data_IF_476075039625
#
_entry.id   IF_476075039625
#
_cell.length_a   1.000
_cell.length_b   1.000
_cell.length_c   1.000
_cell.angle_alpha   90.00
_cell.angle_beta   90.00
_cell.angle_gamma   90.00
#
_symmetry.space_group_name_H-M   'P 1'
#
loop_
_entity.id
_entity.type
_entity.pdbx_description
1 polymer ?
#
# COMPACT_ATOMS: atom_id res chain seq x y z
N UNK A 1 -5.96 -19.65 -26.80
CA UNK A 1 -5.92 -18.82 -25.79
C UNK A 1 -5.61 -19.27 -24.75
N UNK A 2 -4.71 -18.30 -24.07
CA UNK A 2 -3.85 -18.67 -22.81
C UNK A 2 -4.36 -18.14 -21.40
N UNK A 3 -5.15 -18.55 -21.15
CA UNK A 3 -5.30 -18.60 -19.17
C UNK A 3 -4.30 -18.16 -18.54
N UNK A 4 -4.37 -16.77 -18.28
CA UNK A 4 -3.69 -16.34 -17.27
C UNK A 4 -4.35 -17.10 -15.85
N UNK A 5 -3.34 -17.87 -15.07
CA UNK A 5 -3.72 -18.56 -13.87
C UNK A 5 -3.83 -16.87 -13.28
N UNK A 6 -4.66 -16.54 -12.20
CA UNK A 6 -4.96 -16.03 -11.40
C UNK A 6 -5.84 -14.56 -11.72
N UNK A 7 -6.32 -14.27 -12.82
CA UNK A 7 -6.46 -13.19 -13.79
C UNK A 7 -8.12 -14.31 -14.29
N UNK A 8 -8.88 -14.47 -13.50
CA UNK A 8 -10.13 -15.33 -14.05
C UNK A 8 -11.17 -14.41 -15.13
N UNK A 9 -10.79 -13.04 -15.33
CA UNK A 9 -11.38 -12.08 -15.99
C UNK A 9 -10.53 -11.44 -16.80
N UNK A 10 -10.74 -11.77 -18.21
CA UNK A 10 -9.98 -11.16 -19.02
C UNK A 10 -10.63 -9.82 -19.68
N UNK A 11 -11.65 -9.58 -19.35
CA UNK A 11 -12.51 -8.12 -19.51
C UNK A 11 -11.98 -7.13 -18.11
N UNK A 12 -11.58 -7.26 -16.92
CA UNK A 12 -11.40 -7.13 -15.92
C UNK A 12 -9.90 -6.95 -16.15
N UNK A 13 -8.61 -7.32 -16.66
CA UNK A 13 -7.50 -7.28 -16.69
C UNK A 13 -7.83 -6.22 -18.23
N UNK A 14 -8.45 -6.42 -19.10
CA UNK A 14 -8.78 -4.99 -20.34
C UNK A 14 -9.63 -3.85 -19.91
N UNK A 15 -9.84 -3.67 -18.69
CA UNK A 15 -10.34 -2.81 -18.62
C UNK A 15 -9.37 -1.80 -17.52
N UNK A 16 -8.88 -2.54 -16.62
CA UNK A 16 -7.65 -1.80 -15.78
C UNK A 16 -6.66 -1.61 -17.33
N UNK A 17 -5.87 -2.51 -18.13
CA UNK A 17 -5.53 -1.77 -18.81
C UNK A 17 -5.92 -0.40 -19.84
N UNK A 18 -7.02 -0.39 -19.65
CA UNK A 18 -8.09 0.73 -20.91
C UNK A 18 -8.77 1.97 -20.11
N UNK A 19 -8.28 2.13 -18.44
CA UNK A 19 -8.40 2.76 -17.60
C UNK A 19 -6.67 3.56 -17.40
N UNK A 20 -6.29 3.74 -18.97
CA UNK A 20 -4.81 4.40 -18.73
C UNK A 20 -5.11 5.74 -18.26
N UNK A 21 -6.16 6.61 -17.59
CA UNK A 21 -6.05 7.87 -17.24
C UNK A 21 -6.05 7.92 -15.81
N UNK A 22 -5.98 6.86 -14.88
CA UNK A 22 -5.73 6.78 -13.52
C UNK A 22 -4.28 6.15 -13.42
N UNK A 23 -3.29 5.58 -14.29
CA UNK A 23 -2.35 5.19 -14.24
C UNK A 23 -0.81 6.78 -14.23
N UNK A 24 -0.38 6.24 -13.05
CA UNK A 24 0.73 7.21 -12.44
C UNK A 24 1.66 6.37 -12.18
N UNK A 25 3.42 7.00 -12.36
CA UNK A 25 4.30 6.95 -11.97
C UNK A 25 5.11 7.66 -11.41
N UNK A 26 5.51 7.19 -10.21
CA UNK A 26 6.52 8.33 -9.09
C UNK A 26 7.53 7.47 -8.28
N UNK A 27 8.25 8.38 -8.04
CA UNK A 27 9.78 8.33 -7.72
C UNK A 27 9.65 8.07 -5.83
N UNK A 28 9.53 6.97 -5.37
CA UNK A 28 9.65 6.25 -4.17
C UNK A 28 10.98 7.35 -3.04
N UNK A 29 10.35 7.81 -2.43
CA UNK A 29 11.57 8.76 -1.58
C UNK A 29 12.30 7.60 -0.81
N UNK A 30 13.35 8.06 -0.81
CA UNK A 30 14.60 7.06 0.16
C UNK A 30 14.35 6.88 1.64
N UNK A 31 14.99 5.96 2.15
CA UNK A 31 14.37 6.00 3.17
C UNK A 31 14.95 7.16 4.61
N UNK A 32 16.07 7.40 4.11
CA UNK A 32 16.38 8.84 5.33
C UNK A 32 15.18 9.79 5.03
N UNK A 33 14.83 10.18 4.08
CA UNK A 33 13.82 11.59 3.51
C UNK A 33 12.85 10.92 4.12
N UNK A 34 11.88 9.61 4.01
CA UNK A 34 10.78 8.57 4.68
C UNK A 34 10.86 8.63 6.24
N UNK A 35 11.93 8.37 6.92
CA UNK A 35 12.35 8.52 8.00
C UNK A 35 12.04 10.01 9.08
N UNK A 36 12.79 10.86 8.04
CA UNK A 36 12.87 12.39 8.77
C UNK A 36 10.88 12.67 8.73
N UNK A 37 10.48 12.41 7.47
CA UNK A 37 8.77 12.72 7.59
C UNK A 37 8.43 11.81 8.78
N UNK A 38 8.59 10.80 8.89
CA UNK A 38 7.84 10.29 10.09
C UNK A 38 8.43 10.27 11.10
N UNK A 39 9.33 11.16 11.70
CA UNK A 39 9.74 11.81 12.80
C UNK A 39 9.21 13.24 12.87
N UNK A 40 8.91 13.80 11.79
CA UNK A 40 7.97 15.03 11.60
C UNK A 40 6.71 14.93 12.28
N UNK A 41 5.93 13.84 11.64
CA UNK A 41 4.89 13.59 11.81
C UNK A 41 4.23 12.63 13.30
N UNK A 42 5.22 12.12 14.25
CA UNK A 42 5.48 12.04 15.29
C UNK A 42 5.21 13.18 16.37
N UNK A 43 6.17 13.75 16.19
CA UNK A 43 6.32 15.13 16.88
C UNK A 43 4.87 15.67 16.90
N UNK A 44 4.26 15.94 15.45
CA UNK A 44 2.92 16.74 15.02
C UNK A 44 1.98 15.70 16.19
N UNK A 45 1.94 14.61 15.78
CA UNK A 45 1.01 13.73 16.59
C UNK A 45 0.58 13.86 17.82
N UNK A 46 2.12 13.18 18.55
CA UNK A 46 2.22 13.42 20.05
C UNK A 46 1.70 15.17 20.53
N UNK A 47 1.26 16.35 19.99
CA UNK A 47 0.69 17.19 20.09
C UNK A 47 -0.51 17.61 20.28
N UNK A 48 -1.20 16.82 18.93
CA UNK A 48 -2.27 17.19 18.52
C UNK A 48 -3.57 15.96 18.90
N UNK A 49 -2.73 14.84 19.35
CA UNK A 49 -3.56 13.58 19.88
C UNK A 49 -3.38 13.09 20.93
N UNK A 50 -4.59 13.08 21.64
CA UNK A 50 -4.85 12.32 23.22
C UNK A 50 -4.61 11.07 23.51
N UNK A 51 -4.37 10.09 24.14
CA UNK A 51 -4.08 9.08 24.78
C UNK A 51 -5.67 8.25 24.49
N UNK A 52 -6.90 9.01 24.48
CA UNK A 52 -8.25 8.04 24.87
C UNK A 52 -8.91 8.23 22.95
N UNK A 53 -8.56 9.40 22.77
CA UNK A 53 -8.69 10.01 20.83
C UNK A 53 -7.43 8.57 20.09
N UNK A 54 -6.46 8.10 20.37
CA UNK A 54 -5.75 7.16 20.22
C UNK A 54 -6.19 5.73 20.64
N UNK A 55 -6.54 5.44 21.80
CA UNK A 55 -7.05 4.30 21.97
C UNK A 55 -8.37 4.12 20.99
N UNK A 56 -8.95 5.33 20.78
CA UNK A 56 -10.80 5.50 19.94
C UNK A 56 -10.12 4.68 18.36
N UNK A 57 -9.61 5.58 17.98
CA UNK A 57 -8.80 5.16 16.89
C UNK A 57 -8.03 3.70 16.35
N UNK A 58 -7.81 3.09 17.19
CA UNK A 58 -7.24 2.22 17.19
C UNK A 58 -8.39 0.81 17.31
N UNK A 59 -9.64 1.24 17.89
CA UNK A 59 -10.54 0.16 18.54
C UNK A 59 -11.59 0.26 17.52
N UNK A 60 -11.69 1.43 16.55
CA UNK A 60 -13.11 1.47 15.89
C UNK A 60 -13.11 0.26 14.53
N UNK A 61 -12.11 0.01 14.28
CA UNK A 61 -12.08 -1.11 12.90
C UNK A 61 -12.86 -2.33 13.45
N UNK A 62 -12.69 -2.98 14.79
CA UNK A 62 -13.14 -4.10 15.16
C UNK A 62 -15.31 -4.16 15.55
N UNK A 63 -15.11 -2.71 14.91
CA UNK A 63 -17.00 -2.27 15.25
C UNK A 63 -17.52 -2.55 13.30
N UNK A 64 -17.05 -2.27 12.51
CA UNK A 64 -16.91 -2.08 11.30
C UNK A 64 -17.83 -3.67 10.67
N UNK A 65 -16.71 -4.66 11.56
CA UNK A 65 -16.48 -5.92 10.37
C UNK A 65 -17.95 -6.61 10.85
N UNK A 66 -19.19 -6.51 10.91
CA UNK A 66 -20.25 -6.88 11.42
C UNK A 66 -21.52 -6.31 10.73
N UNK A 67 -21.03 -6.18 9.32
CA UNK A 67 -22.42 -6.41 8.34
C UNK A 67 -22.23 -6.98 7.45
N UNK A 68 -21.85 -7.89 7.39
CA UNK A 68 -22.30 -8.72 6.60
C UNK A 68 -24.10 -9.07 6.06
N UNK A 69 -24.54 -8.98 5.66
CA UNK A 69 -26.10 -9.00 5.31
C UNK A 69 -26.12 -10.47 4.95
N UNK A 70 -26.72 -11.06 6.30
CA UNK A 70 -27.09 -12.07 6.40
C UNK A 70 -28.94 -12.17 6.05
N UNK A 71 -29.27 -12.35 4.81
CA UNK A 71 -30.58 -12.50 4.48
C UNK A 71 -30.29 -13.92 4.06
N UNK A 72 -30.45 -14.89 5.57
CA UNK A 72 -30.86 -16.23 5.62
C UNK A 72 -31.98 -16.58 6.65
N UNK A 73 -33.21 -16.17 6.06
CA UNK A 73 -34.59 -16.32 6.87
C UNK A 73 -34.05 -18.02 7.80
N UNK A 74 -34.16 -18.25 8.73
CA UNK A 74 -35.07 -19.59 9.09
C UNK A 74 -34.89 -19.51 10.89
N UNK A 75 -36.10 -19.25 11.78
CA UNK A 75 -36.65 -19.58 12.66
C UNK A 75 -35.80 -20.36 13.79
N UNK A 76 -36.50 -20.10 15.13
CA UNK A 76 -36.38 -20.08 16.75
C UNK A 76 -34.64 -20.72 17.20
N UNK A 77 -33.93 -19.98 18.25
CA UNK A 77 -33.03 -20.41 18.84
C UNK A 77 -32.24 -19.06 20.11
N UNK A 78 -32.66 -18.45 20.26
CA UNK A 78 -31.32 -17.54 21.10
C UNK A 78 -30.48 -17.83 21.82
N UNK A 79 -29.45 -18.12 21.78
CA UNK A 79 -28.60 -18.49 22.76
C UNK A 79 -27.37 -17.23 22.74
N UNK A 80 -27.44 -16.69 23.40
CA UNK A 80 -26.07 -15.14 24.06
C UNK A 80 -24.65 -15.96 23.93
N UNK A 81 -24.22 -15.17 23.28
CA UNK A 81 -22.74 -15.58 23.12
C UNK A 81 -21.98 -15.92 24.38
N UNK A 82 -22.48 -15.41 25.21
CA UNK A 82 -21.49 -15.75 26.91
C UNK A 82 -21.88 -17.10 27.02
N UNK A 83 -22.25 -17.53 26.35
CA UNK A 83 -22.84 -19.04 26.66
C UNK A 83 -21.82 -20.16 26.10
N UNK A 84 -20.93 -19.66 25.00
CA UNK A 84 -20.28 -20.21 24.03
C UNK A 84 -18.64 -20.49 24.84
N UNK A 85 -18.39 -19.26 25.18
CA UNK A 85 -16.94 -19.35 25.93
C UNK A 85 -17.24 -19.36 27.17
N UNK A 86 -17.04 -19.45 27.58
CA UNK A 86 -16.89 -20.28 29.42
C UNK A 86 -16.10 -19.30 29.91
N UNK A 87 -15.69 -18.50 31.13
CA UNK A 87 -14.84 -17.90 31.63
C UNK A 87 -13.41 -18.54 31.80
N UNK A 88 -12.85 -18.54 30.43
CA UNK A 88 -11.25 -18.42 30.49
C UNK A 88 -10.65 -17.12 31.16
N UNK A 89 -10.51 -16.90 32.90
CA UNK A 89 -9.86 -16.29 33.52
C UNK A 89 -8.30 -15.95 33.00
N UNK A 90 -7.80 -15.54 32.06
CA UNK A 90 -6.21 -15.14 31.59
C UNK A 90 -6.24 -14.33 32.00
N UNK A 91 -5.26 -14.49 33.00
CA UNK A 91 -3.81 -13.99 33.52
C UNK A 91 -2.83 -13.09 32.57
N UNK A 92 -2.92 -11.83 31.86
CA UNK A 92 -2.82 -10.87 30.92
C UNK A 92 -2.67 -9.61 31.16
N UNK A 93 -2.30 -9.09 32.12
CA UNK A 93 -2.41 -7.42 32.85
C UNK A 93 -1.53 -6.42 31.95
N UNK A 94 -0.21 -7.54 32.20
CA UNK A 94 0.83 -6.72 31.80
C UNK A 94 1.45 -6.66 30.28
N UNK A 95 0.92 -6.92 29.06
CA UNK A 95 1.38 -7.20 28.03
C UNK A 95 0.24 -5.30 27.30
N UNK A 96 -0.39 -4.84 28.13
CA UNK A 96 -1.70 -4.23 27.70
C UNK A 96 -0.65 -3.07 28.36
N UNK A 97 -0.29 -2.28 29.31
CA UNK A 97 0.44 -1.71 29.66
C UNK A 97 1.64 -1.23 29.04
N UNK A 98 2.40 -2.08 28.81
CA UNK A 98 3.68 -1.34 27.54
C UNK A 98 3.18 -0.91 26.52
N UNK A 99 1.88 -1.72 25.47
CA UNK A 99 1.71 -1.07 24.29
C UNK A 99 0.68 0.07 24.16
N UNK A 100 0.38 0.56 25.39
CA UNK A 100 -0.44 1.92 25.21
C UNK A 100 0.87 3.07 25.54
N UNK A 101 1.91 2.65 26.22
CA UNK A 101 2.83 3.99 26.79
C UNK A 101 3.61 4.19 24.84
N UNK A 102 3.80 3.14 24.67
CA UNK A 102 4.58 3.38 23.17
C UNK A 102 3.40 3.83 22.20
N UNK A 103 2.07 3.12 21.69
CA UNK A 103 1.25 4.37 21.36
C UNK A 103 1.26 5.73 21.59
N UNK A 104 1.28 6.09 22.74
CA UNK A 104 1.55 7.69 23.08
C UNK A 104 2.74 8.15 22.68
N UNK A 105 3.68 7.31 23.15
CA UNK A 105 5.24 8.01 22.61
C UNK A 105 5.28 8.53 20.71
N UNK A 106 4.82 6.85 20.52
CA UNK A 106 5.22 7.29 18.86
C UNK A 106 4.17 6.24 18.11
N UNK A 107 2.60 7.33 18.12
CA UNK A 107 1.36 6.87 17.71
C UNK A 107 1.53 6.28 15.76
N UNK A 108 2.10 6.97 15.37
CA UNK A 108 2.27 6.13 13.78
C UNK A 108 3.14 5.28 13.33
N UNK A 109 4.56 5.18 14.44
CA UNK A 109 5.74 4.37 14.62
C UNK A 109 5.41 2.76 15.28
N UNK A 110 4.26 2.95 16.03
CA UNK A 110 3.77 1.84 16.54
C UNK A 110 3.11 0.93 15.62
N UNK A 111 2.77 1.84 14.57
CA UNK A 111 1.56 0.93 13.88
C UNK A 111 2.06 0.42 12.39
N UNK A 112 3.45 0.47 12.14
CA UNK A 112 4.61 0.24 11.08
C UNK A 112 5.50 -0.65 11.83
N UNK A 113 5.43 -1.60 10.52
CA UNK A 113 6.48 -2.60 11.05
C UNK A 113 7.47 -1.85 10.04
N UNK A 114 8.71 -2.94 9.98
CA UNK A 114 9.44 -2.44 8.99
C UNK A 114 10.35 -4.26 8.99
N UNK A 115 9.98 -4.68 7.65
CA UNK A 115 10.82 -5.53 6.99
C UNK A 115 11.20 -5.48 5.32
N UNK A 116 12.31 -5.83 5.38
CA UNK A 116 13.28 -6.14 4.27
C UNK A 116 13.96 -4.36 3.95
N UNK A 117 13.57 -3.30 4.86
CA UNK A 117 13.76 -1.89 4.83
C UNK A 117 12.16 -1.63 4.38
N UNK A 118 10.99 -1.96 4.27
CA UNK A 118 10.23 -1.52 3.36
C UNK A 118 9.13 -1.25 4.67
N UNK A 119 8.47 -0.46 4.96
CA UNK A 119 7.07 0.19 5.64
C UNK A 119 6.01 -0.84 5.66
N UNK A 120 5.59 -1.91 6.61
CA UNK A 120 4.57 -2.56 6.44
C UNK A 120 3.33 -2.38 7.78
N UNK A 121 1.95 -2.53 7.30
CA UNK A 121 1.41 -1.88 8.03
C UNK A 121 0.58 -3.42 7.83
N UNK A 122 -0.34 -4.13 9.64
CA UNK A 122 -1.13 -4.79 9.35
C UNK A 122 -2.53 -4.16 8.95
N UNK A 123 -3.07 -5.50 8.19
CA UNK A 123 -4.83 -4.72 7.79
C UNK A 123 -5.74 -4.33 8.86
N UNK A 124 -5.87 -4.80 10.11
CA UNK A 124 -6.00 -4.05 11.63
C UNK A 124 -5.72 -2.65 11.20
N UNK A 125 -4.24 -2.24 11.16
CA UNK A 125 -4.28 -0.62 11.97
C UNK A 125 -4.32 0.06 10.47
N UNK A 126 -5.02 -0.09 9.17
CA UNK A 126 -4.63 0.68 7.86
C UNK A 126 -5.96 1.92 8.53
N UNK A 127 -6.96 1.21 9.20
CA UNK A 127 -7.76 2.75 8.94
C UNK A 127 -7.09 3.86 10.47
N UNK A 128 -6.07 3.10 11.43
CA UNK A 128 -5.74 4.14 12.43
C UNK A 128 -4.82 4.90 11.63
N UNK A 129 -3.97 4.23 10.50
CA UNK A 129 -3.06 5.56 10.06
C UNK A 129 -3.52 6.34 8.93
N UNK A 130 -4.44 5.76 8.33
CA UNK A 130 -5.64 6.67 7.26
C UNK A 130 -6.00 7.70 8.14
N UNK A 131 -6.31 7.78 9.49
CA UNK A 131 -6.91 8.62 10.23
C UNK A 131 -6.07 9.39 10.70
N UNK A 132 -4.94 9.02 11.66
CA UNK A 132 -3.61 9.96 11.82
C UNK A 132 -2.86 10.84 10.77
N UNK A 133 -3.04 10.11 9.31
CA UNK A 133 -2.52 11.09 8.43
C UNK A 133 -3.45 11.89 7.99
N UNK A 134 -4.59 11.55 7.93
CA UNK A 134 -5.75 12.25 7.56
C UNK A 134 -6.14 13.81 8.35
N UNK A 135 -4.93 13.93 9.39
CA UNK A 135 -5.52 15.16 10.55
C UNK A 135 -4.81 16.37 9.91
N UNK A 136 -5.47 17.41 10.00
CA UNK A 136 -5.44 18.83 9.53
C UNK A 136 -3.51 19.55 9.69
N UNK A 137 -3.38 18.99 10.77
CA UNK A 137 -1.78 19.38 11.23
C UNK A 137 -0.34 18.96 10.36
N UNK A 138 -1.26 16.86 10.11
CA UNK A 138 -0.23 16.37 9.58
C UNK A 138 -0.61 16.48 8.15
N UNK A 139 -1.54 16.87 7.45
CA UNK A 139 -2.15 17.44 6.24
C UNK A 139 -1.31 18.56 5.61
N UNK A 140 -0.96 19.42 6.40
CA UNK A 140 -0.60 20.63 6.39
C UNK A 140 1.35 20.76 6.43
N UNK A 141 1.39 19.58 7.36
CA UNK A 141 3.34 19.43 7.31
C UNK A 141 2.95 18.65 5.91
N UNK A 142 2.70 17.52 5.40
CA UNK A 142 2.12 16.39 4.01
C UNK A 142 2.30 17.55 2.50
N UNK A 143 1.99 18.92 2.97
CA UNK A 143 1.79 19.57 1.75
C UNK A 143 2.73 20.35 1.22
N UNK A 144 3.16 20.73 2.83
CA UNK A 144 4.47 21.44 2.73
C UNK A 144 5.88 20.91 2.36
N UNK A 145 5.68 19.65 2.38
CA UNK A 145 6.30 18.39 1.97
C UNK A 145 6.78 18.15 0.87
N UNK A 146 7.49 17.33 0.15
CA UNK A 146 7.76 16.79 -1.37
C UNK A 146 7.23 15.57 -1.61
N UNK A 147 6.21 14.81 -0.38
CA UNK A 147 5.89 13.53 -1.03
C UNK A 147 4.36 13.12 0.07
N UNK A 148 3.81 12.33 -1.02
CA UNK A 148 2.54 11.44 0.14
C UNK A 148 3.21 9.86 0.23
N UNK A 149 2.04 9.56 1.13
CA UNK A 149 2.16 8.29 1.39
C UNK A 149 0.56 7.42 1.39
N UNK A 150 1.28 6.24 0.06
CA UNK A 150 0.19 5.51 -0.27
C UNK A 150 0.62 4.30 -0.20
N UNK A 151 -0.55 3.51 0.11
CA UNK A 151 0.09 1.62 0.78
C UNK A 151 -0.61 1.53 -0.57
N UNK A 152 0.23 0.12 -1.00
CA UNK A 152 -0.35 -1.35 -1.81
C UNK A 152 -1.86 -1.49 -1.74
N UNK A 153 -1.59 -1.83 -3.28
CA UNK A 153 -2.96 -2.12 -3.78
C UNK A 153 -3.43 -4.05 -3.24
N UNK A 154 -2.47 -4.65 -3.13
CA UNK A 154 -2.30 -6.29 -2.58
C UNK A 154 -2.23 -6.38 -1.12
N UNK A 155 -2.01 -6.80 -0.51
CA UNK A 155 -1.58 -7.57 0.94
C UNK A 155 -1.01 -8.56 0.95
N UNK A 156 0.24 -8.16 1.71
CA UNK A 156 1.11 -9.39 1.51
C UNK A 156 0.84 -10.36 3.06
N UNK A 157 1.47 -11.97 3.09
CA UNK A 157 1.42 -12.71 3.99
C UNK A 157 3.03 -12.58 4.44
N UNK A 158 3.45 -12.37 5.53
CA UNK A 158 4.55 -11.89 5.89
C UNK A 158 5.06 -13.10 6.96
N UNK A 159 5.16 -14.77 6.99
CA UNK A 159 5.26 -15.63 7.54
C UNK A 159 4.65 -15.17 8.96
N UNK A 160 3.45 -14.99 9.66
CA UNK A 160 2.96 -15.03 10.59
C UNK A 160 1.69 -15.15 10.38
N UNK A 161 0.88 -15.06 11.19
CA UNK A 161 -0.95 -14.77 11.21
C UNK A 161 -1.22 -13.12 10.93
N UNK A 162 -1.44 -13.05 9.44
CA UNK A 162 -1.67 -11.46 9.80
C UNK A 162 -1.62 -11.45 7.83
N UNK A 163 -2.48 -10.29 7.69
CA UNK A 163 -2.29 -9.56 6.09
C UNK A 163 -1.36 -8.16 6.40
N UNK A 164 -0.53 -7.95 5.29
CA UNK A 164 -0.07 -6.70 5.72
C UNK A 164 0.38 -6.01 4.45
N UNK A 165 -0.39 -4.83 4.91
CA UNK A 165 0.15 -3.86 3.22
C UNK A 165 1.48 -2.91 3.24
N UNK A 166 2.02 -2.90 2.03
CA UNK A 166 3.26 -1.61 1.95
C UNK A 166 2.86 -0.29 2.30
N UNK A 167 3.75 0.21 2.73
CA UNK A 167 3.66 1.98 3.00
C UNK A 167 4.65 2.72 2.60
N UNK A 168 4.09 3.28 0.96
CA UNK A 168 5.17 4.04 0.33
C UNK A 168 5.08 5.30 0.74
N UNK A 169 6.20 5.72 0.93
CA UNK A 169 6.40 7.32 1.21
C UNK A 169 6.91 8.12 -0.65
N UNK A 170 5.62 8.66 -1.19
CA UNK A 170 6.56 8.79 -2.85
C UNK A 170 6.47 10.43 -2.86
N UNK A 171 6.81 10.53 -4.64
CA UNK A 171 6.53 12.37 -4.52
C UNK A 171 5.25 12.73 -4.46
N UNK A 172 5.21 13.69 -4.51
CA UNK A 172 3.34 14.90 -4.11
C UNK A 172 3.13 14.47 -5.89
N UNK A 173 4.11 14.58 -6.87
CA UNK A 173 3.58 14.72 -8.49
C UNK A 173 4.36 13.47 -9.01
N UNK A 174 3.39 12.83 -10.06
CA UNK A 174 3.54 12.04 -10.69
C UNK A 174 4.89 12.49 -11.81
N UNK A 175 5.57 11.14 -12.14
CA UNK A 175 6.82 11.68 -13.65
C UNK A 175 6.21 11.49 -14.83
N UNK A 176 4.96 10.98 -15.08
CA UNK A 176 4.57 10.27 -15.98
C UNK A 176 2.55 10.05 -15.32
N UNK A 177 2.04 9.98 -16.45
CA UNK A 177 0.57 9.24 -15.84
C UNK A 177 0.49 8.74 -17.61
N UNK A 178 -0.29 7.90 -17.26
CA UNK A 178 -1.25 6.92 -18.34
C UNK A 178 -1.42 7.89 -19.87
N UNK A 179 -1.87 8.57 -19.91
CA UNK A 179 -2.10 9.91 -21.12
C UNK A 179 -0.73 9.16 -21.93
N UNK A 180 0.31 9.22 -21.52
CA UNK A 180 1.73 8.99 -22.30
C UNK A 180 1.95 7.17 -22.95
N UNK A 181 0.60 6.08 -22.42
CA UNK A 181 0.70 4.77 -22.75
C UNK A 181 -0.13 4.70 -24.08
N UNK A 182 0.63 4.43 -25.21
CA UNK A 182 -0.06 3.82 -26.40
C UNK A 182 -0.20 2.94 -26.48
N UNK A 183 0.26 1.67 -25.53
CA UNK A 183 -0.06 0.13 -25.93
C UNK A 183 0.42 -0.24 -24.03
N UNK A 184 -0.56 -1.26 -23.63
CA UNK A 184 -0.58 -2.14 -22.65
C UNK A 184 -0.56 -3.57 -23.05
N UNK A 185 0.21 -4.19 -22.24
CA UNK A 185 0.24 -5.77 -22.64
C UNK A 185 0.49 -6.36 -21.45
N UNK A 186 -0.18 -7.55 -21.54
CA UNK A 186 -0.14 -9.30 -20.27
C UNK A 186 0.76 -9.79 -21.32
N UNK A 187 1.55 -9.84 -20.54
CA UNK A 187 2.61 -11.38 -21.17
C UNK A 187 3.57 -12.46 -20.36
N UNK A 188 3.50 -13.39 -20.59
CA UNK A 188 4.57 -14.09 -20.06
C UNK A 188 5.81 -13.68 -19.94
N UNK A 189 6.68 -13.81 -19.25
CA UNK A 189 8.27 -13.23 -19.26
C UNK A 189 9.23 -14.44 -20.32
N UNK A 190 9.93 -14.31 -20.79
CA UNK A 190 10.50 -15.03 -22.03
C UNK A 190 11.30 -16.33 -21.55
N UNK A 191 11.00 -17.32 -21.94
CA UNK A 191 12.23 -18.68 -21.62
C UNK A 191 13.70 -18.12 -21.99
N UNK A 192 14.41 -17.96 -20.65
CA UNK A 192 15.78 -17.15 -20.89
C UNK A 192 15.86 -16.16 -19.91
N UNK A 193 15.21 -15.70 -19.37
CA UNK A 193 15.27 -14.57 -18.28
C UNK A 193 15.16 -15.12 -17.18
N UNK A 194 15.37 -14.21 -15.92
CA UNK A 194 15.28 -14.50 -14.79
C UNK A 194 13.59 -14.59 -14.47
N UNK A 195 12.49 -13.89 -15.29
CA UNK A 195 11.03 -13.90 -15.28
C UNK A 195 10.63 -15.10 -16.03
N UNK A 196 11.08 -16.16 -16.50
CA UNK A 196 10.86 -17.17 -17.48
C UNK A 196 9.60 -17.56 -17.09
N UNK A 197 8.24 -17.32 -17.56
CA UNK A 197 6.63 -17.87 -17.08
C UNK A 197 5.96 -17.13 -15.76
N UNK A 198 6.61 -15.89 -15.20
CA UNK A 198 5.79 -15.11 -14.44
C UNK A 198 5.65 -13.92 -15.15
N UNK A 199 4.17 -13.51 -14.88
CA UNK A 199 3.46 -12.59 -15.56
C UNK A 199 4.29 -11.18 -15.89
N UNK A 200 4.38 -10.65 -16.80
CA UNK A 200 4.58 -9.34 -17.20
C UNK A 200 3.84 -8.36 -17.90
N UNK A 201 4.35 -7.25 -17.35
CA UNK A 201 3.32 -6.15 -18.61
C UNK A 201 4.18 -5.17 -19.19
N UNK A 202 4.09 -5.37 -20.88
CA UNK A 202 5.07 -5.03 -21.32
C UNK A 202 3.84 -2.93 -21.83
N UNK A 203 5.13 -2.21 -21.52
CA UNK A 203 4.44 -0.46 -22.40
C UNK A 203 4.99 -0.16 -23.20
N UNK A 204 4.53 0.32 -24.01
CA UNK A 204 4.59 1.00 -25.06
C UNK A 204 4.47 2.67 -24.51
N UNK A 205 5.13 3.87 -24.65
CA UNK A 205 4.85 5.23 -24.61
C UNK A 205 4.44 5.74 -26.05
N UNK A 206 4.53 6.57 -26.04
CA UNK A 206 4.10 7.95 -27.27
C UNK A 206 5.76 8.64 -26.98
N UNK A 207 6.33 9.12 -27.97
CA UNK A 207 6.98 10.13 -28.22
C UNK A 207 7.35 10.66 -27.41
N UNK A 208 6.70 11.93 -26.81
CA UNK A 208 6.99 12.94 -25.20
C UNK A 208 6.81 12.00 -23.74
N UNK A 209 6.69 10.73 -23.97
CA UNK A 209 6.25 9.79 -22.57
C UNK A 209 7.93 9.01 -23.17
N UNK A 210 8.50 8.81 -23.70
CA UNK A 210 9.44 7.77 -24.32
C UNK A 210 10.81 8.90 -23.48
N UNK A 211 10.67 10.20 -24.39
CA UNK A 211 11.71 11.24 -23.54
C UNK A 211 11.47 11.57 -22.22
N UNK A 212 10.07 11.60 -21.39
CA UNK A 212 10.56 11.79 -19.81
C UNK A 212 10.72 10.34 -19.43
N UNK A 213 10.35 9.62 -19.81
CA UNK A 213 10.91 8.04 -19.41
C UNK A 213 12.61 7.86 -18.91
N UNK A 214 13.16 8.28 -20.38
CA UNK A 214 14.37 8.12 -20.48
C UNK A 214 15.16 9.10 -19.91
N UNK A 215 14.54 9.90 -19.85
CA UNK A 215 15.18 11.11 -18.58
C UNK A 215 15.10 10.71 -16.92
N UNK A 216 13.91 10.30 -17.05
CA UNK A 216 13.37 9.78 -15.36
C UNK A 216 14.55 8.56 -15.21
N UNK A 217 14.25 7.54 -15.99
CA UNK A 217 14.79 6.39 -15.50
C UNK A 217 16.61 6.24 -15.57
N UNK A 218 16.95 7.67 -16.65
CA UNK A 218 18.58 7.71 -16.46
C UNK A 218 19.42 8.36 -15.41
N UNK A 219 18.08 9.48 -14.98
CA UNK A 219 18.36 10.33 -13.68
C UNK A 219 18.84 9.50 -12.40
N UNK A 220 17.54 8.34 -11.85
CA UNK A 220 17.13 7.89 -10.89
C UNK A 220 17.42 6.27 -10.94
N UNK A 221 18.82 5.82 -11.86
CA UNK A 221 19.39 4.55 -11.21
C UNK A 221 19.40 3.88 -10.21
N UNK A 222 19.18 2.81 -9.95
CA UNK A 222 19.04 2.46 -8.09
C UNK A 222 18.07 2.67 -7.48
N UNK A 223 17.32 3.79 -7.79
CA UNK A 223 16.20 4.17 -7.41
C UNK A 223 14.49 3.40 -7.34
N UNK A 224 13.85 2.99 -6.61
CA UNK A 224 12.46 2.93 -6.67
C UNK A 224 11.66 3.63 -7.77
N UNK A 225 10.70 3.23 -8.63
CA UNK A 225 9.42 3.67 -9.22
C UNK A 225 8.02 2.95 -8.66
N UNK A 226 7.19 3.94 -8.21
CA UNK A 226 5.90 3.07 -8.12
C UNK A 226 4.98 3.20 -9.28
N UNK A 227 4.53 2.15 -9.52
CA UNK A 227 3.26 2.58 -10.83
C UNK A 227 1.67 2.02 -9.47
N UNK A 228 1.77 3.61 -9.47
CA UNK A 228 -0.02 3.79 -9.08
C UNK A 228 -1.16 3.74 -9.84
N UNK A 229 -2.18 2.81 -9.54
CA UNK A 229 -3.30 3.12 -10.14
C UNK A 229 -4.64 3.30 -9.32
N UNK A 230 -5.40 4.13 -9.17
CA UNK A 230 -6.54 4.59 -8.32
C UNK A 230 -6.17 4.93 -7.03
N UNK A 231 -4.89 5.22 -6.98
CA UNK A 231 -4.23 6.17 -5.62
C UNK A 231 -3.76 4.95 -4.60
N UNK A 232 -3.35 3.96 -5.12
CA UNK A 232 -2.98 2.25 -4.63
C UNK A 232 -1.58 1.97 -5.38
N UNK A 233 -0.38 1.64 -4.54
CA UNK A 233 0.85 1.14 -5.80
C UNK A 233 0.45 0.06 -5.77
N UNK A 234 0.82 -0.49 -7.01
CA UNK A 234 0.33 -1.84 -7.41
C UNK A 234 1.82 -2.64 -7.57
N UNK A 235 3.11 -1.91 -7.68
CA UNK A 235 4.45 -2.17 -7.45
C UNK A 235 5.26 -1.28 -7.47
N UNK A 236 6.59 -1.28 -6.94
CA UNK A 236 7.72 -0.08 -7.35
C UNK A 236 8.73 -0.92 -7.16
N UNK A 237 9.02 -1.14 -8.68
CA UNK A 237 10.32 -1.74 -9.25
C UNK A 237 11.52 -1.08 -8.77
N UNK A 238 12.56 -1.29 -9.21
CA UNK A 238 14.15 -0.83 -9.30
C UNK A 238 14.41 -0.61 -10.49
N UNK A 239 14.73 1.10 -10.93
CA UNK A 239 15.13 1.46 -12.22
C UNK A 239 16.35 0.60 -12.37
N UNK A 240 16.77 -0.34 -12.74
CA UNK A 240 17.95 -1.09 -13.21
C UNK A 240 18.55 0.06 -14.28
N UNK A 241 18.17 0.61 -15.06
CA UNK A 241 19.25 1.21 -16.36
C UNK A 241 18.01 2.29 -16.63
N UNK A 242 18.55 3.04 -17.85
CA UNK A 242 18.05 3.72 -18.77
C UNK A 242 17.66 3.14 -19.78
N UNK A 243 16.23 3.81 -20.03
CA UNK A 243 15.11 3.39 -20.64
C UNK A 243 15.03 3.98 -22.07
N UNK A 244 16.03 4.04 -23.11
CA UNK A 244 15.70 4.63 -24.02
C UNK A 244 14.54 5.54 -24.72
N UNK A 245 13.80 4.36 -25.44
CA UNK A 245 12.82 3.72 -25.79
C UNK A 245 11.67 4.30 -26.09
N UNK A 246 11.08 3.95 -24.85
CA UNK A 246 9.32 4.35 -24.16
C UNK A 246 9.12 2.65 -23.86
N UNK A 247 9.39 1.85 -24.52
CA UNK A 247 9.13 0.16 -24.11
C UNK A 247 9.81 0.22 -22.50
N UNK A 248 9.07 -0.40 -22.00
CA UNK A 248 9.43 -0.54 -20.49
C UNK A 248 8.67 -2.15 -20.26
N UNK A 249 9.16 -2.98 -19.63
CA UNK A 249 8.70 -4.46 -18.71
C UNK A 249 8.86 -4.04 -17.95
N UNK A 250 7.17 -4.42 -17.15
CA UNK A 250 7.26 -4.03 -15.69
C UNK A 250 7.23 -6.09 -15.02
N UNK A 251 8.07 -6.41 -14.47
CA UNK A 251 7.81 -7.82 -13.99
C UNK A 251 7.53 -7.44 -11.82
N UNK A 252 7.53 -8.55 -11.75
CA UNK A 252 7.16 -8.77 -10.41
C UNK A 252 5.58 -8.89 -9.90
N UNK A 253 4.52 -9.07 -10.49
CA UNK A 253 3.72 -9.52 -10.36
C UNK A 253 3.45 -10.75 -9.54
N UNK A 254 3.27 -11.07 -8.23
CA UNK A 254 2.97 -12.24 -7.51
C UNK A 254 1.57 -13.25 -7.52
#
# INVERSE_FOLDING_TARGET
>A
LVELAGIQDSDRARALLQSTALLEFYLVKNSAVTNEIIIQLENILKNSVSDEELADIIAEPNNEEIIIEKNVETDSGVTTVDEIFGETKSSGSDSISQNSDLLSEAPLQSLIEFVQGDMVVKSNNIYAINKLLSKDDVQLKLKSSTGQFLFSNESESLGGSGEYYRLYYIENKPELTGGVVEKAKANLGSLGGGNAGLPVVSLDMNSDGAKTWSRVTGANIGQRIAIVLDGKVHMAPNIREKIPGGRTQIEGFA
#
